data_IF_090806788610
#
_entry.id   IF_090806788610
#
_cell.length_a   1.000
_cell.length_b   1.000
_cell.length_c   1.000
_cell.angle_alpha   90.00
_cell.angle_beta   90.00
_cell.angle_gamma   90.00
#
_symmetry.space_group_name_H-M   'P 1'
#
loop_
_entity.id
_entity.type
_entity.pdbx_description
1 polymer ?
#
# COMPACT_ATOMS: atom_id res chain seq x y z
N UNK A 1 -8.32 6.22 -13.02
CA UNK A 1 -7.07 7.06 -13.27
C UNK A 1 -6.39 5.78 -12.65
N UNK A 2 -4.92 5.55 -13.26
CA UNK A 2 -4.31 4.48 -13.78
C UNK A 2 -2.76 4.74 -13.16
N UNK A 3 -2.37 3.89 -12.40
CA UNK A 3 -0.88 4.41 -12.02
C UNK A 3 0.01 2.89 -12.33
N UNK A 4 1.01 3.20 -13.24
CA UNK A 4 1.81 1.97 -13.91
C UNK A 4 2.61 1.30 -12.78
N UNK A 5 3.13 0.25 -13.07
CA UNK A 5 4.12 -0.21 -12.45
C UNK A 5 5.50 0.34 -12.07
N UNK A 6 6.08 0.67 -10.98
CA UNK A 6 6.79 1.70 -10.27
C UNK A 6 8.08 1.11 -9.79
N UNK A 7 9.26 1.67 -9.98
CA UNK A 7 10.22 0.72 -9.07
C UNK A 7 11.35 2.05 -8.46
N UNK A 8 11.54 2.49 -7.24
CA UNK A 8 11.71 3.31 -6.46
C UNK A 8 13.47 2.84 -6.01
N UNK A 9 14.32 3.30 -6.71
CA UNK A 9 15.66 2.91 -5.76
C UNK A 9 16.57 3.91 -5.47
N UNK A 10 15.73 4.82 -4.65
CA UNK A 10 16.35 6.09 -3.79
C UNK A 10 16.88 5.62 -2.36
N UNK A 11 17.85 6.31 -1.85
CA UNK A 11 18.14 6.34 -0.31
C UNK A 11 17.15 6.44 0.87
N UNK A 12 15.87 7.26 0.63
CA UNK A 12 15.10 7.53 1.54
C UNK A 12 13.91 7.44 0.21
N UNK A 13 12.73 6.69 0.42
CA UNK A 13 11.86 7.42 -0.09
C UNK A 13 10.51 7.75 0.64
N UNK A 14 9.89 8.93 0.19
CA UNK A 14 8.35 9.23 1.10
C UNK A 14 7.48 9.41 -0.11
N UNK A 15 6.39 8.83 0.05
CA UNK A 15 5.32 9.21 -0.81
C UNK A 15 3.98 9.68 0.39
N UNK A 16 3.73 11.18 -0.25
CA UNK A 16 2.61 11.65 0.49
C UNK A 16 1.20 11.31 0.86
N UNK A 17 1.03 11.84 1.43
CA UNK A 17 -1.16 11.79 2.03
C UNK A 17 -1.52 11.95 0.23
N UNK A 18 -2.53 11.18 -0.23
CA UNK A 18 -3.22 10.85 -1.62
C UNK A 18 -4.73 11.35 -1.47
N UNK A 19 -5.41 11.73 -2.27
CA UNK A 19 -6.76 11.25 -2.31
C UNK A 19 -7.44 11.04 -3.73
N UNK A 20 -8.12 9.95 -3.91
CA UNK A 20 -8.67 9.64 -5.35
C UNK A 20 -10.50 9.50 -5.45
N UNK A 21 -10.88 10.40 -6.36
CA UNK A 21 -11.97 10.40 -6.28
C UNK A 21 -12.55 10.25 -7.90
N UNK A 22 -12.69 9.29 -8.37
CA UNK A 22 -12.90 8.59 -9.83
C UNK A 22 -13.73 7.30 -9.93
N UNK A 23 -14.24 7.25 -11.07
CA UNK A 23 -15.08 5.90 -11.08
C UNK A 23 -14.58 5.00 -11.02
N UNK A 24 -12.71 4.76 -11.29
CA UNK A 24 -12.16 3.52 -11.07
C UNK A 24 -11.01 3.85 -10.66
N UNK A 25 -10.39 3.07 -9.73
CA UNK A 25 -8.71 3.42 -9.89
C UNK A 25 -7.75 2.13 -10.05
N UNK A 26 -6.63 2.43 -10.41
CA UNK A 26 -6.16 0.71 -10.58
C UNK A 26 -4.39 1.41 -10.23
N UNK A 27 -3.91 0.68 -9.19
CA UNK A 27 -2.48 1.10 -9.30
C UNK A 27 -1.57 -0.50 -9.36
N UNK A 28 -0.91 0.12 -10.14
CA UNK A 28 0.18 -1.18 -10.85
C UNK A 28 0.94 -1.55 -9.59
N UNK A 29 1.83 -2.64 -9.97
CA UNK A 29 3.16 -3.54 -8.92
C UNK A 29 4.15 -1.75 -8.73
N UNK A 30 4.57 -1.86 -7.49
CA UNK A 30 5.81 -1.12 -6.25
C UNK A 30 7.04 -2.01 -6.21
N UNK A 31 7.84 -1.93 -6.50
CA UNK A 31 8.91 -2.26 -5.93
C UNK A 31 9.73 -0.89 -5.21
N UNK A 32 10.02 -1.05 -3.75
CA UNK A 32 10.93 -0.25 -3.19
C UNK A 32 12.13 -0.96 -3.29
N UNK A 33 13.41 -0.30 -2.63
CA UNK A 33 14.68 -0.40 -2.32
C UNK A 33 15.41 0.74 -1.84
N UNK A 34 15.20 0.87 -0.41
CA UNK A 34 15.52 2.32 0.12
C UNK A 34 16.14 1.83 1.44
N UNK A 35 16.94 3.11 1.89
CA UNK A 35 17.10 2.74 3.33
C UNK A 35 15.81 2.69 4.37
N UNK A 36 14.90 3.74 4.34
CA UNK A 36 13.69 4.23 4.93
C UNK A 36 13.08 4.28 3.48
N UNK A 37 11.41 3.39 3.55
CA UNK A 37 10.37 3.95 3.14
C UNK A 37 9.14 4.66 4.43
N UNK A 38 8.52 5.74 3.73
CA UNK A 38 7.33 6.14 4.33
C UNK A 38 6.16 6.36 3.34
N UNK A 39 5.31 5.81 3.43
CA UNK A 39 3.70 6.09 2.72
C UNK A 39 2.79 6.60 3.20
N UNK A 40 2.56 7.91 3.13
CA UNK A 40 1.15 8.36 3.94
C UNK A 40 0.21 7.91 3.75
N UNK A 41 -0.65 8.67 4.17
CA UNK A 41 -2.55 8.31 4.36
C UNK A 41 -3.10 8.16 3.26
N UNK A 42 -3.86 6.97 2.62
CA UNK A 42 -4.40 7.46 1.60
C UNK A 42 -5.93 7.25 1.81
N UNK A 43 -6.87 7.67 0.54
CA UNK A 43 -8.22 7.77 0.65
C UNK A 43 -8.64 7.57 -0.74
N UNK A 44 -9.37 6.78 -0.99
CA UNK A 44 -10.10 5.99 -2.52
C UNK A 44 -11.64 6.57 -2.68
N UNK A 45 -12.20 6.88 -2.91
CA UNK A 45 -13.41 6.96 -3.06
C UNK A 45 -13.91 6.73 -5.12
N UNK A 46 -14.17 5.47 -5.68
CA UNK A 46 -14.61 4.97 -6.48
C UNK A 46 -15.74 3.98 -6.90
N UNK A 47 -16.40 3.45 -8.01
CA UNK A 47 -16.98 2.46 -7.59
C UNK A 47 -15.74 1.03 -7.96
N UNK A 48 -14.85 1.12 -8.22
CA UNK A 48 -14.10 0.10 -8.51
C UNK A 48 -12.10 0.52 -7.59
N UNK A 49 -11.65 -0.50 -7.07
CA UNK A 49 -10.15 0.10 -6.29
C UNK A 49 -9.43 -1.09 -7.01
N UNK A 50 -8.56 -1.32 -7.64
CA UNK A 50 -7.68 -2.63 -7.79
C UNK A 50 -6.27 -1.99 -7.28
N UNK A 51 -5.50 -2.37 -6.06
CA UNK A 51 -4.28 -2.20 -6.15
C UNK A 51 -3.41 -3.42 -6.28
N UNK A 52 -2.15 -3.31 -6.83
CA UNK A 52 -1.06 -4.49 -7.09
C UNK A 52 -0.59 -4.89 -6.17
N UNK A 53 0.52 -6.09 -6.14
CA UNK A 53 1.10 -6.36 -5.75
C UNK A 53 2.81 -5.42 -4.98
N UNK A 54 3.24 -5.28 -3.73
CA UNK A 54 3.76 -4.64 -3.43
C UNK A 54 5.19 -5.19 -2.78
N UNK A 55 6.27 -4.81 -3.01
CA UNK A 55 7.48 -5.35 -2.00
C UNK A 55 8.19 -4.51 -1.91
N UNK A 56 8.88 -4.43 -0.29
CA UNK A 56 9.54 -3.39 0.71
C UNK A 56 10.74 -4.34 0.03
N UNK A 57 12.21 -3.80 0.93
CA UNK A 57 13.55 -4.52 0.79
C UNK A 57 14.60 -3.27 1.12
N UNK A 58 13.73 -2.84 2.58
CA UNK A 58 14.23 -1.80 3.14
C UNK A 58 14.51 -1.83 4.58
N UNK A 59 15.47 -1.33 5.19
CA UNK A 59 16.02 -1.86 7.05
C UNK A 59 14.44 -0.98 7.78
N UNK A 60 13.66 -0.12 7.39
CA UNK A 60 12.51 0.30 8.03
C UNK A 60 11.65 0.58 6.95
N UNK A 61 10.30 0.47 7.47
CA UNK A 61 8.77 0.66 6.87
C UNK A 61 8.16 1.25 7.46
N UNK A 62 7.60 2.24 7.18
CA UNK A 62 6.04 3.09 7.83
C UNK A 62 5.26 2.95 6.72
N UNK A 63 4.20 2.22 6.62
CA UNK A 63 2.92 2.67 6.36
C UNK A 63 1.44 3.28 6.72
N UNK A 64 0.88 4.18 6.09
CA UNK A 64 0.15 4.82 7.25
C UNK A 64 -1.40 4.60 6.66
N UNK A 65 -2.21 5.03 7.39
CA UNK A 65 -3.62 4.83 7.35
C UNK A 65 -4.44 4.53 5.98
N UNK A 66 -5.10 3.75 5.12
CA UNK A 66 -5.50 3.56 4.09
C UNK A 66 -7.28 3.49 4.29
N UNK A 67 -7.98 4.03 3.68
CA UNK A 67 -9.55 4.20 4.29
C UNK A 67 -9.85 4.12 2.15
N UNK A 68 -11.15 2.83 1.96
CA UNK A 68 -11.50 2.80 0.95
C UNK A 68 -13.09 2.87 0.92
N UNK A 69 -13.75 3.57 -0.14
CA UNK A 69 -15.16 3.80 0.12
C UNK A 69 -15.24 3.25 -1.70
N UNK A 70 -15.61 2.34 -1.90
CA UNK A 70 -16.03 1.43 -3.29
C UNK A 70 -16.93 0.51 -3.03
N UNK A 71 -17.43 -0.03 -4.16
CA UNK A 71 -18.29 -1.20 -4.65
C UNK A 71 -17.99 -2.28 -4.02
N UNK A 72 -16.31 -2.56 -5.14
CA UNK A 72 -15.27 -3.19 -4.91
C UNK A 72 -14.10 -2.65 -4.89
N UNK A 73 -13.20 -3.63 -4.34
CA UNK A 73 -12.15 -3.94 -3.36
C UNK A 73 -11.20 -4.45 -3.95
N UNK A 74 -10.33 -4.68 -4.70
CA UNK A 74 -9.26 -5.31 -4.83
C UNK A 74 -7.61 -5.39 -4.56
N UNK A 75 -7.30 -5.46 -3.46
CA UNK A 75 -5.78 -5.57 -3.24
C UNK A 75 -5.07 -6.83 -3.12
N UNK A 76 -3.69 -6.36 -3.59
CA UNK A 76 -3.08 -7.40 -4.35
C UNK A 76 -1.91 -7.99 -3.18
N UNK A 77 -0.87 -8.95 -3.35
CA UNK A 77 -0.20 -9.21 -1.84
C UNK A 77 1.19 -8.45 -1.80
N UNK A 78 1.50 -8.31 -0.15
CA UNK A 78 2.31 -7.15 0.13
C UNK A 78 3.61 -8.15 0.57
N UNK A 79 4.79 -7.97 0.55
CA UNK A 79 5.64 -8.78 0.61
C UNK A 79 6.74 -7.89 1.32
N UNK A 80 7.17 -8.08 2.93
CA UNK A 80 8.06 -6.88 3.93
C UNK A 80 9.67 -8.08 3.81
N UNK A 81 10.61 -7.36 3.96
CA UNK A 81 12.07 -7.89 3.86
C UNK A 81 12.99 -7.28 4.62
N UNK A 82 12.20 -6.46 5.28
CA UNK A 82 12.42 -5.44 6.31
C UNK A 82 12.74 -5.62 8.00
N UNK A 83 13.90 -5.25 8.73
CA UNK A 83 14.00 -5.09 9.79
C UNK A 83 12.90 -4.99 10.63
N UNK A 84 12.25 -3.77 10.27
CA UNK A 84 10.99 -2.87 11.24
C UNK A 84 9.73 -2.51 10.09
N UNK A 85 8.93 -3.11 10.35
CA UNK A 85 7.56 -2.34 9.74
C UNK A 85 6.59 -2.44 10.65
N UNK A 86 6.27 -0.66 9.99
CA UNK A 86 4.65 -0.42 10.78
C UNK A 86 3.93 -0.15 10.26
N UNK A 87 2.43 -0.37 10.09
CA UNK A 87 1.35 -0.24 9.54
C UNK A 87 0.57 0.09 9.71
N UNK A 88 -0.20 1.31 9.74
CA UNK A 88 -1.38 1.86 10.27
C UNK A 88 -3.16 1.46 9.35
N UNK A 89 -4.02 1.33 10.40
CA UNK A 89 -4.83 1.00 9.95
C UNK A 89 -5.62 0.92 8.33
N UNK A 90 -6.11 0.00 8.05
CA UNK A 90 -6.29 -0.14 6.47
C UNK A 90 -8.52 -0.13 7.02
N UNK A 91 -8.91 0.45 6.26
CA UNK A 91 -10.78 1.04 6.78
C UNK A 91 -11.55 0.16 5.29
N UNK A 92 -12.02 -0.51 4.94
CA UNK A 92 -13.17 -0.97 3.88
C UNK A 92 -14.69 -0.41 4.23
N UNK A 93 -15.02 0.27 3.28
CA UNK A 93 -16.95 0.61 3.51
C UNK A 93 -17.36 0.54 2.24
N UNK A 94 -17.31 -1.34 1.72
CA UNK A 94 -17.30 -2.07 0.59
C UNK A 94 -18.26 -3.09 0.98
N UNK A 95 -18.96 -2.85 0.06
CA UNK A 95 -19.88 -4.81 -0.26
C UNK A 95 -18.88 -5.95 -0.66
N UNK A 96 -17.77 -5.40 -1.77
CA UNK A 96 -17.39 -6.80 -1.84
C UNK A 96 -15.44 -6.03 -1.66
N UNK A 97 -14.67 -6.77 -0.77
CA UNK A 97 -13.47 -6.55 -0.52
C UNK A 97 -12.62 -8.03 -0.73
N UNK A 98 -11.70 -8.19 -1.58
CA UNK A 98 -10.35 -9.50 -1.55
C UNK A 98 -9.02 -8.67 -1.75
N UNK A 99 -8.44 -9.28 -0.03
CA UNK A 99 -7.20 -9.00 -0.03
C UNK A 99 -6.04 -10.13 -0.25
N UNK A 100 -5.19 -10.03 -0.83
CA UNK A 100 -3.91 -10.84 -0.83
C UNK A 100 -3.51 -10.86 0.13
N UNK A 101 -2.30 -11.99 0.54
CA UNK A 101 -1.56 -12.09 1.69
C UNK A 101 -0.63 -11.01 1.57
N UNK A 102 -0.58 -10.80 3.09
CA UNK A 102 1.33 -9.75 3.52
C UNK A 102 1.82 -10.76 3.87
N UNK A 103 3.01 -10.57 3.69
CA UNK A 103 4.38 -11.85 3.98
C UNK A 103 5.41 -10.86 4.99
N UNK A 104 5.73 -10.59 5.91
CA UNK A 104 6.56 -10.34 6.79
C UNK A 104 7.70 -11.26 6.64
N UNK A 105 9.05 -10.62 6.78
CA UNK A 105 10.56 -11.21 7.10
C UNK A 105 10.88 -10.33 7.66
N UNK A 106 10.08 -9.90 9.19
CA UNK A 106 10.79 -8.74 10.15
C UNK A 106 10.74 -9.65 11.14
N UNK A 107 11.78 -8.92 12.10
CA UNK A 107 12.06 -9.45 13.62
C UNK A 107 10.92 -8.22 14.31
N UNK A 108 10.53 -7.15 14.17
CA UNK A 108 9.35 -6.36 14.87
C UNK A 108 8.91 -6.00 13.75
N UNK A 109 6.81 -6.18 14.02
CA UNK A 109 6.11 -6.09 13.17
C UNK A 109 5.21 -5.12 14.00
N UNK A 110 4.82 -4.02 14.09
CA UNK A 110 3.49 -3.75 14.37
C UNK A 110 2.59 -2.88 13.33
N UNK A 111 1.62 -3.79 14.09
CA UNK A 111 0.19 -3.56 13.11
C UNK A 111 -1.02 -2.76 14.09
N UNK A 112 -1.79 -1.89 13.55
CA UNK A 112 -2.25 -0.86 14.27
C UNK A 112 -3.72 0.27 13.38
#
# INVERSE_FOLDING_TARGET
MELGSNRFNDPNVSVGNTRFNTPSVSIGRAKFNALSVSIGRAKFNALSVSIGSTRFNDPSVSIGRAKFNALNVSIGSTRFNDPSVSIGSTRFNDPSVSIGRAKFNAPCVFIG
#
